data_IF_530535860587
#
_entry.id   IF_530535860587
#
_cell.length_a   1.000
_cell.length_b   1.000
_cell.length_c   1.000
_cell.angle_alpha   90.00
_cell.angle_beta   90.00
_cell.angle_gamma   90.00
#
_symmetry.space_group_name_H-M   'P 1'
#
loop_
_entity.id
_entity.type
_entity.pdbx_description
1 polymer ?
#
# COMPACT_ATOMS: atom_id res chain seq x y z
N UNK A 1 14.79 31.70 12.28
CA UNK A 1 15.64 31.16 12.00
C UNK A 1 16.06 29.45 12.62
N UNK A 2 15.41 28.85 11.48
CA UNK A 2 14.92 27.07 11.61
C UNK A 2 16.22 26.62 11.99
N UNK A 3 17.08 26.02 13.22
CA UNK A 3 18.40 25.75 13.36
C UNK A 3 17.49 24.05 12.87
N UNK A 4 17.87 23.80 11.61
CA UNK A 4 18.35 22.26 11.29
C UNK A 4 19.00 21.63 11.70
N UNK A 5 18.32 20.39 12.60
CA UNK A 5 19.52 19.64 13.27
C UNK A 5 19.12 18.12 13.06
N UNK A 6 20.47 17.92 11.74
CA UNK A 6 20.58 16.84 11.86
C UNK A 6 20.28 15.45 12.47
N UNK A 7 19.74 14.09 12.67
CA UNK A 7 19.26 13.71 13.38
C UNK A 7 20.41 12.31 13.91
N UNK A 8 21.61 12.67 12.81
CA UNK A 8 22.56 11.92 12.88
C UNK A 8 23.33 11.86 14.21
N UNK A 9 23.25 13.31 14.81
CA UNK A 9 24.75 13.69 16.01
C UNK A 9 23.55 13.18 17.18
N UNK A 10 23.11 12.71 17.88
CA UNK A 10 22.56 12.67 19.55
C UNK A 10 23.50 11.35 19.85
N UNK A 11 24.16 11.80 21.08
CA UNK A 11 25.52 11.45 21.34
C UNK A 11 24.69 9.67 21.57
N UNK A 12 25.65 8.76 20.68
CA UNK A 12 25.21 7.54 20.39
C UNK A 12 25.70 6.67 21.86
N UNK A 13 26.44 7.39 22.72
CA UNK A 13 26.71 6.86 24.21
C UNK A 13 25.41 6.87 24.72
N UNK A 14 24.55 7.81 25.29
CA UNK A 14 23.44 7.88 25.83
C UNK A 14 22.62 6.80 25.39
N UNK A 15 21.90 6.85 24.22
CA UNK A 15 20.97 5.51 23.66
C UNK A 15 21.76 4.18 24.05
N UNK A 16 22.95 4.25 23.48
CA UNK A 16 23.66 2.87 23.79
C UNK A 16 23.65 2.63 25.15
N UNK A 17 24.06 3.30 26.01
CA UNK A 17 24.32 3.24 27.57
C UNK A 17 22.74 3.14 28.06
N UNK A 18 21.81 3.79 27.96
CA UNK A 18 20.28 3.57 28.35
C UNK A 18 19.94 2.25 28.10
N UNK A 19 19.81 2.57 26.50
CA UNK A 19 18.83 1.14 26.03
C UNK A 19 19.76 -0.10 26.44
N UNK A 20 21.03 -0.50 26.59
CA UNK A 20 21.34 -1.25 26.85
C UNK A 20 21.29 -1.89 28.81
N UNK A 21 20.56 -0.77 29.52
CA UNK A 21 20.52 -0.69 30.91
C UNK A 21 18.87 -0.88 31.30
N UNK A 22 18.48 -0.91 30.11
CA UNK A 22 16.97 -1.47 30.29
C UNK A 22 17.06 -2.91 28.96
N UNK A 23 16.18 -3.77 30.43
CA UNK A 23 15.96 -5.22 29.44
C UNK A 23 14.62 -4.95 28.97
N UNK A 24 13.93 -4.78 27.93
CA UNK A 24 14.28 -6.03 26.89
C UNK A 24 14.82 -5.25 25.60
N UNK A 25 15.89 -4.28 25.07
CA UNK A 25 15.75 -3.47 23.65
C UNK A 25 16.91 -4.19 23.06
N UNK A 26 16.68 -4.19 21.65
CA UNK A 26 17.60 -4.90 20.43
C UNK A 26 17.49 -3.80 19.28
N UNK A 27 19.06 -3.36 18.66
CA UNK A 27 18.97 -1.76 17.85
C UNK A 27 19.31 -2.82 16.84
N UNK A 28 18.69 -2.62 15.69
CA UNK A 28 19.01 -3.55 14.61
C UNK A 28 19.75 -2.28 13.67
N UNK A 29 20.81 -2.43 13.05
CA UNK A 29 21.39 -1.70 11.67
C UNK A 29 21.05 -1.90 10.70
N UNK A 30 20.13 -2.10 9.83
CA UNK A 30 20.01 -2.05 8.53
C UNK A 30 20.60 -0.84 7.86
N UNK A 31 21.04 -1.24 6.46
CA UNK A 31 21.86 -0.56 5.83
C UNK A 31 20.73 0.39 4.72
N UNK A 32 21.11 1.76 5.37
CA UNK A 32 20.31 2.85 4.97
C UNK A 32 19.36 3.37 5.70
N UNK A 33 20.07 4.45 6.54
CA UNK A 33 19.01 5.17 7.11
C UNK A 33 18.29 5.05 7.42
N UNK A 34 17.81 3.92 7.73
CA UNK A 34 16.17 3.87 8.50
C UNK A 34 17.26 2.73 9.93
N UNK A 35 16.88 3.28 11.28
CA UNK A 35 17.04 2.92 12.25
C UNK A 35 15.50 1.99 13.07
N UNK A 36 15.70 0.71 13.19
CA UNK A 36 14.55 -0.06 13.54
C UNK A 36 14.86 0.00 15.24
N UNK A 37 13.94 0.14 16.08
CA UNK A 37 13.95 -0.42 17.34
C UNK A 37 13.03 -1.15 17.60
N UNK A 38 13.73 -2.64 18.03
CA UNK A 38 12.59 -4.01 18.22
C UNK A 38 12.92 -4.30 19.85
N UNK A 39 11.58 -4.15 19.84
CA UNK A 39 11.25 -4.60 21.42
C UNK A 39 10.39 -5.91 21.76
N UNK A 40 10.75 -6.29 22.83
CA UNK A 40 10.73 -7.72 23.49
C UNK A 40 10.10 -7.64 24.58
N UNK A 41 8.55 -7.27 24.93
CA UNK A 41 7.88 -7.05 26.31
C UNK A 41 7.44 -8.22 26.71
N UNK A 42 7.71 -8.56 27.70
CA UNK A 42 6.61 -9.81 28.55
C UNK A 42 5.47 -9.23 28.71
N UNK A 43 3.99 -9.96 27.89
CA UNK A 43 2.75 -10.16 27.74
C UNK A 43 2.44 -9.13 29.47
N UNK A 44 2.94 -10.08 30.49
CA UNK A 44 2.10 -9.68 32.01
C UNK A 44 1.77 -8.31 32.04
N UNK A 45 2.44 -7.11 31.33
CA UNK A 45 2.17 -5.51 31.98
C UNK A 45 1.50 -5.03 30.66
N UNK A 46 1.18 -5.90 29.74
CA UNK A 46 0.28 -5.38 28.68
C UNK A 46 0.66 -4.23 27.52
N UNK A 47 -0.05 -4.05 26.82
CA UNK A 47 0.34 -3.06 25.45
C UNK A 47 0.34 -1.80 25.68
N UNK A 48 -0.04 -1.29 27.20
CA UNK A 48 -0.34 0.01 28.01
C UNK A 48 0.92 0.59 28.61
N UNK A 49 2.15 -0.24 28.78
CA UNK A 49 3.29 0.50 29.09
C UNK A 49 3.95 1.09 27.44
N UNK A 50 4.35 -0.07 26.75
CA UNK A 50 4.66 0.81 25.26
C UNK A 50 4.01 1.37 24.58
N UNK A 51 2.55 2.49 25.42
CA UNK A 51 2.31 3.54 24.85
C UNK A 51 2.68 4.46 25.26
N UNK A 52 3.01 4.73 26.88
CA UNK A 52 3.71 5.70 27.72
C UNK A 52 4.97 6.15 26.98
N UNK A 53 6.03 4.61 26.96
CA UNK A 53 7.36 5.07 26.32
C UNK A 53 7.32 5.66 25.07
N UNK A 54 6.28 4.93 23.68
CA UNK A 54 6.06 5.52 22.33
C UNK A 54 5.83 7.23 22.63
N UNK A 55 4.88 7.87 23.67
CA UNK A 55 4.85 8.78 23.87
C UNK A 55 5.64 9.70 24.14
N UNK A 56 6.70 9.28 25.74
CA UNK A 56 8.21 9.87 25.71
C UNK A 56 8.59 10.26 24.92
N UNK A 57 9.18 8.92 24.25
CA UNK A 57 9.86 9.54 23.04
C UNK A 57 9.24 9.88 21.88
N UNK A 58 8.10 10.33 21.26
CA UNK A 58 7.70 11.64 20.71
C UNK A 58 7.59 13.16 21.43
N UNK A 59 7.82 12.90 23.06
CA UNK A 59 7.76 14.10 23.49
C UNK A 59 9.20 14.64 23.88
N UNK A 60 10.45 13.83 23.95
CA UNK A 60 12.01 14.46 23.87
C UNK A 60 12.19 14.68 22.25
N UNK A 61 11.55 13.71 21.45
CA UNK A 61 12.51 14.40 20.24
C UNK A 61 11.67 14.81 19.09
N UNK A 62 10.62 15.11 19.56
CA UNK A 62 9.18 16.31 18.73
C UNK A 62 9.02 15.82 17.44
N UNK A 63 8.88 14.43 17.55
CA UNK A 63 8.51 13.42 16.20
C UNK A 63 7.23 12.67 16.92
N UNK A 64 6.20 12.49 15.97
CA UNK A 64 4.99 11.67 16.17
C UNK A 64 5.11 10.25 15.40
N UNK A 65 4.49 9.45 15.72
CA UNK A 65 4.17 8.31 14.89
C UNK A 65 3.88 8.17 13.98
N UNK A 66 4.41 7.78 12.93
CA UNK A 66 3.82 8.07 11.28
C UNK A 66 3.62 6.16 10.74
N UNK A 67 3.65 5.01 11.01
CA UNK A 67 4.15 3.63 10.76
C UNK A 67 3.91 2.80 11.69
N UNK A 68 2.98 1.76 11.40
CA UNK A 68 2.79 0.82 12.57
C UNK A 68 2.93 -0.60 11.62
N UNK A 69 3.54 -1.17 12.08
CA UNK A 69 3.51 -2.77 10.94
C UNK A 69 3.01 -3.55 12.52
N UNK A 70 2.31 -4.19 11.79
CA UNK A 70 1.46 -5.31 12.47
C UNK A 70 1.44 -6.83 12.23
N UNK A 71 2.50 -7.74 12.77
CA UNK A 71 2.46 -9.11 12.74
C UNK A 71 1.40 -9.74 13.32
N UNK A 72 0.46 -9.80 12.78
CA UNK A 72 -0.86 -9.84 13.22
C UNK A 72 -1.09 -11.66 13.22
N UNK A 73 -0.58 -12.53 12.80
CA UNK A 73 -0.66 -13.79 13.66
C UNK A 73 0.08 -14.12 14.72
N UNK A 74 1.07 -13.21 15.61
CA UNK A 74 1.72 -13.01 16.53
C UNK A 74 0.78 -13.00 17.76
N UNK A 75 -0.26 -12.52 17.94
CA UNK A 75 -1.27 -11.90 18.98
C UNK A 75 -2.80 -12.65 18.61
N UNK A 76 -3.26 -12.76 19.46
CA UNK A 76 -4.12 -13.08 19.73
C UNK A 76 -5.84 -12.07 19.43
N UNK A 77 -6.65 -12.28 18.89
CA UNK A 77 -7.86 -11.12 18.73
C UNK A 77 -7.80 -10.29 19.39
N UNK A 78 -8.12 -10.60 20.78
CA UNK A 78 -8.55 -9.36 21.70
C UNK A 78 -6.85 -8.57 21.69
N UNK A 79 -5.81 -9.04 21.86
CA UNK A 79 -4.46 -8.49 21.81
C UNK A 79 -4.79 -7.33 20.23
N UNK A 80 -4.48 -7.88 19.03
CA UNK A 80 -4.70 -6.88 17.95
C UNK A 80 -5.69 -6.12 18.25
N UNK A 81 -7.01 -5.86 18.96
CA UNK A 81 -7.92 -5.44 18.84
C UNK A 81 -7.48 -3.99 19.57
N UNK A 82 -6.65 -4.49 20.75
CA UNK A 82 -6.11 -3.48 21.86
C UNK A 82 -5.28 -2.43 21.21
N UNK A 83 -4.13 -3.29 20.34
CA UNK A 83 -2.88 -2.91 19.26
C UNK A 83 -3.69 -1.39 18.65
N UNK A 84 -4.41 -2.26 17.51
CA UNK A 84 -5.25 -1.24 16.69
C UNK A 84 -5.85 0.01 17.54
N UNK A 85 -6.66 -0.01 18.26
CA UNK A 85 -7.14 0.72 19.30
C UNK A 85 -6.19 1.93 19.43
N UNK A 86 -5.07 1.19 20.27
CA UNK A 86 -4.27 2.20 20.89
C UNK A 86 -3.05 3.18 19.41
N UNK A 87 -2.53 2.35 18.61
CA UNK A 87 -1.70 2.72 17.53
C UNK A 87 -2.37 3.42 16.31
N UNK A 88 -3.69 2.97 16.27
CA UNK A 88 -4.45 3.13 14.94
C UNK A 88 -5.89 3.94 14.97
N UNK A 89 -6.21 4.31 16.11
CA UNK A 89 -7.34 5.06 16.54
C UNK A 89 -7.22 6.42 17.23
N UNK A 90 -8.02 6.94 16.30
CA UNK A 90 -8.33 8.63 16.78
C UNK A 90 -9.31 8.89 17.53
N UNK A 91 -8.50 8.45 18.75
CA UNK A 91 -9.79 9.14 20.41
C UNK A 91 -8.88 10.25 20.42
N UNK A 92 -10.40 10.95 21.03
CA UNK A 92 -10.42 12.30 21.67
C UNK A 92 -9.32 12.68 23.21
N UNK A 93 -8.36 11.98 23.33
CA UNK A 93 -7.41 11.57 23.82
C UNK A 93 -5.84 11.90 23.60
N UNK A 94 -5.87 11.27 22.10
CA UNK A 94 -4.95 10.68 21.48
C UNK A 94 -4.74 11.02 19.91
N UNK A 95 -3.64 12.73 19.79
CA UNK A 95 -3.43 12.67 18.60
C UNK A 95 -1.77 12.19 17.84
N UNK A 96 -1.54 11.09 18.72
CA UNK A 96 0.03 10.55 18.33
C UNK A 96 -0.46 9.09 18.01
N UNK A 97 -1.36 8.87 16.81
CA UNK A 97 -1.79 7.68 16.18
C UNK A 97 -0.90 7.68 14.76
N UNK A 98 -0.50 6.34 14.14
CA UNK A 98 0.17 6.10 13.26
C UNK A 98 -0.70 6.01 12.00
N UNK A 99 -0.60 7.06 11.03
CA UNK A 99 -1.45 7.47 10.14
C UNK A 99 -1.09 6.38 8.72
N UNK A 100 0.02 5.66 9.14
CA UNK A 100 0.29 4.37 7.83
C UNK A 100 0.40 2.83 8.70
N UNK A 101 -0.57 2.36 7.87
CA UNK A 101 -1.04 0.31 8.74
C UNK A 101 -0.11 -0.40 7.69
N UNK A 102 0.65 -1.25 8.31
CA UNK A 102 1.10 -2.66 7.32
C UNK A 102 0.30 -3.94 8.48
N UNK A 103 -0.33 -4.76 7.57
CA UNK A 103 -0.10 -6.01 8.17
C UNK A 103 0.53 -6.65 7.64
N UNK A 104 1.35 -7.64 8.31
CA UNK A 104 1.85 -9.08 7.75
C UNK A 104 1.71 -9.90 8.01
N UNK A 105 1.08 -11.50 7.23
CA UNK A 105 0.62 -12.47 7.94
C UNK A 105 2.20 -13.23 7.15
N UNK A 106 2.71 -13.85 7.88
CA UNK A 106 4.26 -14.69 7.67
C UNK A 106 3.65 -15.95 7.05
N UNK A 107 2.74 -16.64 7.50
CA UNK A 107 1.82 -17.89 7.17
C UNK A 107 1.00 -17.62 6.36
N UNK A 108 0.23 -18.74 5.61
CA UNK A 108 -0.62 -18.67 4.81
C UNK A 108 -1.79 -18.85 5.58
N UNK A 109 -2.84 -17.52 5.36
CA UNK A 109 -4.14 -17.42 6.41
C UNK A 109 -4.93 -18.23 6.30
N UNK A 110 -5.10 -18.59 7.68
CA UNK A 110 -6.90 -19.49 7.42
C UNK A 110 -8.12 -18.44 8.05
N UNK A 111 -9.13 -19.07 7.68
CA UNK A 111 -10.20 -18.53 7.50
C UNK A 111 -10.72 -17.31 9.10
N UNK A 112 -9.68 -17.85 10.09
CA UNK A 112 -10.00 -17.25 11.31
C UNK A 112 -8.92 -15.93 11.11
N UNK A 113 -7.78 -16.82 10.71
CA UNK A 113 -6.92 -15.16 10.22
C UNK A 113 -7.48 -14.18 9.35
N UNK A 114 -8.35 -14.78 8.32
CA UNK A 114 -9.17 -13.45 7.21
C UNK A 114 -10.09 -13.02 8.53
N UNK A 115 -11.15 -13.43 9.04
CA UNK A 115 -11.86 -12.64 9.87
C UNK A 115 -11.14 -11.64 10.91
N UNK A 116 -10.06 -11.99 11.53
CA UNK A 116 -9.13 -10.87 12.37
C UNK A 116 -8.51 -10.13 11.60
N UNK A 117 -8.26 -10.50 10.34
CA UNK A 117 -7.98 -8.94 9.59
C UNK A 117 -9.05 -8.44 9.07
N UNK A 118 -10.59 -8.64 8.51
CA UNK A 118 -11.53 -8.02 8.58
C UNK A 118 -11.77 -7.25 9.82
N UNK A 119 -11.59 -7.73 10.82
CA UNK A 119 -12.34 -6.57 12.51
C UNK A 119 -10.86 -5.65 12.34
N UNK A 120 -9.48 -6.04 11.89
CA UNK A 120 -8.46 -4.86 11.87
C UNK A 120 -9.44 -4.13 11.01
N UNK A 121 -9.22 -4.25 9.46
CA UNK A 121 -9.98 -3.32 9.34
C UNK A 121 -11.02 -2.25 9.22
N UNK A 122 -11.81 -2.84 9.95
CA UNK A 122 -13.17 -2.14 10.24
C UNK A 122 -12.66 -1.30 11.76
N UNK A 123 -11.79 -1.27 12.30
CA UNK A 123 -11.20 -0.50 13.77
C UNK A 123 -9.80 0.47 13.28
N UNK A 124 -8.94 0.41 12.29
CA UNK A 124 -7.97 1.18 11.90
C UNK A 124 -8.25 2.79 11.02
N UNK A 125 -7.63 3.60 11.75
CA UNK A 125 -7.89 5.00 11.50
C UNK A 125 -6.88 5.75 10.65
N UNK A 126 -6.18 4.88 9.73
CA UNK A 126 -4.68 4.67 8.87
C UNK A 126 -5.34 5.83 7.70
N UNK A 127 -5.17 7.45 7.58
CA UNK A 127 -5.54 7.41 6.48
C UNK A 127 -4.40 8.03 5.53
N UNK A 128 -3.07 7.43 5.55
CA UNK A 128 -2.19 7.81 4.16
C UNK A 128 -2.10 6.35 3.82
N UNK A 129 -1.61 5.54 4.15
CA UNK A 129 -1.54 4.39 3.56
C UNK A 129 -2.07 2.88 4.25
N UNK A 130 -2.49 2.04 3.64
CA UNK A 130 -2.95 0.78 4.23
C UNK A 130 -2.23 -0.45 3.05
N UNK A 131 -0.99 -0.95 4.19
CA UNK A 131 -0.17 -2.42 3.10
C UNK A 131 -1.09 -3.35 4.12
N UNK A 132 -0.99 -4.02 3.22
CA UNK A 132 -1.52 -5.59 3.03
C UNK A 132 -1.01 -6.80 2.74
N UNK A 133 -0.12 -7.05 3.26
CA UNK A 133 1.39 -8.13 3.11
C UNK A 133 0.79 -9.24 3.31
N UNK A 134 0.13 -10.22 3.22
CA UNK A 134 -0.64 -11.62 3.76
C UNK A 134 -0.80 -12.46 2.30
N UNK A 135 -0.59 -13.76 2.86
CA UNK A 135 -0.89 -14.47 1.84
C UNK A 135 -2.40 -15.41 1.94
N UNK A 136 -3.07 -15.46 1.49
CA UNK A 136 -4.49 -15.86 1.80
C UNK A 136 -5.17 -16.38 0.54
N UNK A 137 -6.27 -17.85 0.77
CA UNK A 137 -6.93 -17.94 -0.60
C UNK A 137 -8.16 -17.93 -0.24
N UNK A 138 -8.41 -17.42 1.07
CA UNK A 138 -10.34 -17.00 0.96
C UNK A 138 -10.73 -15.91 1.26
N UNK A 139 -9.41 -14.44 1.38
CA UNK A 139 -9.64 -13.71 2.52
C UNK A 139 -10.74 -12.45 0.91
N UNK A 140 -11.49 -11.95 1.14
CA UNK A 140 -12.75 -11.21 0.73
C UNK A 140 -12.83 -9.91 0.95
N UNK A 141 -11.89 -8.88 0.22
CA UNK A 141 -11.96 -7.87 0.75
C UNK A 141 -13.32 -6.66 0.23
N UNK A 142 -14.23 -7.56 -0.59
CA UNK A 142 -15.90 -7.29 -0.51
C UNK A 142 -16.13 -7.29 0.84
N UNK A 143 -15.86 -8.06 1.86
CA UNK A 143 -16.19 -8.06 3.07
C UNK A 143 -15.58 -7.15 4.16
N UNK A 144 -14.77 -6.42 3.58
CA UNK A 144 -14.07 -5.75 4.67
C UNK A 144 -14.64 -4.29 4.74
N UNK A 145 -15.26 -3.62 5.62
CA UNK A 145 -15.88 -1.89 5.88
C UNK A 145 -14.65 -1.28 6.44
N UNK A 146 -13.72 -0.91 5.86
CA UNK A 146 -12.69 0.06 6.24
C UNK A 146 -13.44 1.11 7.08
N UNK A 147 -13.22 1.02 8.26
CA UNK A 147 -13.10 2.23 8.78
C UNK A 147 -13.05 3.78 8.44
N UNK A 148 -12.33 3.91 7.88
CA UNK A 148 -11.81 4.98 6.93
C UNK A 148 -10.80 4.78 6.04
N UNK A 149 -10.92 5.37 4.59
CA UNK A 149 -10.66 5.18 3.01
C UNK A 149 -9.06 5.44 3.14
N UNK A 150 -8.07 4.79 2.50
CA UNK A 150 -6.69 5.47 2.97
C UNK A 150 -6.63 5.90 1.55
N UNK A 151 -5.43 6.97 1.47
CA UNK A 151 -5.19 7.51 0.28
C UNK A 151 -4.39 6.54 -0.71
N UNK A 152 -3.53 5.75 -0.15
CA UNK A 152 -2.82 4.64 -0.91
C UNK A 152 -2.84 2.87 -0.06
N UNK A 153 -3.80 2.36 -0.86
CA UNK A 153 -3.63 1.14 -0.52
C UNK A 153 -2.47 0.56 -1.35
N UNK A 154 -1.86 -0.74 -0.57
CA UNK A 154 -0.97 -1.53 -1.07
C UNK A 154 -1.46 -3.19 -0.85
N UNK A 155 -1.22 -3.71 -1.75
CA UNK A 155 -1.65 -5.16 -1.45
C UNK A 155 -0.20 -5.78 -2.02
N UNK A 156 0.43 -6.73 -1.18
CA UNK A 156 1.21 -7.50 -1.91
C UNK A 156 1.06 -9.10 -1.67
N UNK A 157 1.74 -10.15 -2.25
CA UNK A 157 1.25 -11.33 -2.54
C UNK A 157 -0.20 -11.74 -3.05
N UNK A 158 -1.05 -11.19 -3.84
CA UNK A 158 -2.83 -10.90 -4.32
C UNK A 158 -2.89 -11.97 -4.07
N UNK A 159 -2.89 -13.48 -4.05
CA UNK A 159 -3.19 -14.50 -4.57
C UNK A 159 -5.08 -14.14 -4.21
N UNK A 160 -5.84 -13.50 -3.28
CA UNK A 160 -7.04 -13.63 -2.79
C UNK A 160 -7.50 -12.40 -3.86
N UNK A 161 -6.52 -11.56 -4.69
CA UNK A 161 -7.19 -10.63 -5.44
C UNK A 161 -7.89 -10.96 -7.22
N UNK A 162 -8.92 -10.99 -7.55
CA UNK A 162 -9.50 -11.65 -8.76
C UNK A 162 -9.85 -9.58 -9.57
N UNK A 163 -10.45 -9.95 -10.73
CA UNK A 163 -10.90 -8.65 -11.64
C UNK A 163 -11.93 -7.93 -10.87
N UNK A 164 -13.02 -8.93 -10.34
CA UNK A 164 -14.17 -8.67 -9.68
C UNK A 164 -13.54 -7.66 -8.06
N UNK A 165 -12.75 -7.63 -7.45
CA UNK A 165 -12.35 -7.29 -6.19
C UNK A 165 -12.03 -6.08 -6.68
N UNK A 166 -11.21 -5.72 -7.72
CA UNK A 166 -10.68 -4.35 -8.03
C UNK A 166 -11.81 -3.28 -8.04
N UNK A 167 -13.25 -3.56 -8.23
CA UNK A 167 -14.09 -2.72 -8.17
C UNK A 167 -14.32 -2.10 -6.84
N UNK A 168 -14.30 -2.83 -5.99
CA UNK A 168 -14.47 -2.71 -4.36
C UNK A 168 -13.27 -1.46 -3.80
N UNK A 169 -12.08 -1.63 -4.18
CA UNK A 169 -10.81 -1.05 -4.30
C UNK A 169 -11.58 0.46 -3.95
N UNK A 170 -10.89 1.02 -2.80
CA UNK A 170 -11.54 2.58 -2.36
C UNK A 170 -10.52 2.85 -1.67
N UNK A 171 -9.36 3.90 -2.65
CA UNK A 171 -8.09 4.47 -2.08
C UNK A 171 -8.16 5.40 -3.09
N UNK A 172 -7.04 6.49 -2.81
CA UNK A 172 -6.96 7.55 -4.51
C UNK A 172 -5.93 6.44 -5.51
N UNK A 173 -4.67 6.14 -4.36
CA UNK A 173 -3.99 5.35 -5.10
C UNK A 173 -4.04 3.65 -4.57
N UNK A 174 -3.75 2.59 -5.65
CA UNK A 174 -3.98 1.30 -5.21
C UNK A 174 -2.60 0.32 -6.00
N UNK A 175 -1.21 0.20 -5.07
CA UNK A 175 -0.34 -0.83 -5.25
C UNK A 175 -0.42 -2.30 -5.34
N UNK A 176 -0.32 -3.17 -6.61
CA UNK A 176 -0.44 -4.56 -6.34
C UNK A 176 0.90 -4.82 -6.70
N UNK A 177 1.58 -5.38 -5.85
CA UNK A 177 2.81 -6.01 -5.92
C UNK A 177 3.01 -7.90 -5.79
N UNK A 178 3.93 -8.24 -6.84
CA UNK A 178 3.71 -9.47 -7.08
C UNK A 178 2.09 -10.52 -7.58
N UNK A 179 2.16 -9.74 -8.61
CA UNK A 179 0.68 -10.41 -9.26
C UNK A 179 0.65 -11.69 -10.02
N UNK A 180 1.18 -12.79 -9.71
CA UNK A 180 1.51 -14.36 -10.02
C UNK A 180 0.50 -14.77 -11.05
N UNK A 181 -0.65 -14.55 -10.68
CA UNK A 181 -1.88 -15.62 -11.16
C UNK A 181 -1.86 -15.37 -12.72
N UNK A 182 -2.19 -16.72 -13.48
CA UNK A 182 -1.95 -16.56 -15.10
C UNK A 182 -3.32 -15.98 -15.76
N UNK A 183 -4.18 -15.32 -14.62
CA UNK A 183 -5.80 -15.08 -14.76
C UNK A 183 -5.61 -13.65 -15.26
N UNK A 184 -4.03 -12.69 -14.05
CA UNK A 184 -4.13 -11.68 -14.41
C UNK A 184 -4.25 -11.00 -15.70
N UNK A 185 -3.85 -11.26 -17.37
CA UNK A 185 -4.44 -10.67 -18.60
C UNK A 185 -6.02 -10.67 -18.78
N UNK A 186 -6.62 -11.59 -18.14
CA UNK A 186 -8.22 -11.68 -18.28
C UNK A 186 -8.32 -10.56 -17.46
N UNK A 187 -7.92 -10.38 -16.21
CA UNK A 187 -8.34 -9.08 -15.37
C UNK A 187 -8.11 -7.72 -16.09
N UNK A 188 -6.89 -7.77 -16.45
CA UNK A 188 -7.13 -6.39 -17.27
C UNK A 188 -7.92 -6.07 -18.27
N UNK A 189 -8.07 -7.30 -19.57
CA UNK A 189 -9.38 -6.92 -20.33
C UNK A 189 -10.41 -6.53 -19.42
N UNK A 190 -11.23 -7.31 -19.03
CA UNK A 190 -12.31 -7.25 -18.23
C UNK A 190 -12.39 -5.68 -17.66
N UNK A 191 -10.92 -5.30 -17.12
CA UNK A 191 -11.15 -3.77 -16.36
C UNK A 191 -11.29 -2.98 -17.30
N UNK A 192 -10.27 -2.65 -18.34
CA UNK A 192 -10.78 -2.18 -19.99
C UNK A 192 -11.96 -1.98 -20.23
N UNK A 193 -12.94 -3.15 -20.49
CA UNK A 193 -13.75 -3.41 -21.32
C UNK A 193 -15.13 -2.56 -20.45
N UNK A 194 -15.25 -2.68 -19.01
CA UNK A 194 -15.43 -2.62 -18.04
C UNK A 194 -15.98 -0.96 -17.52
N UNK A 195 -14.30 -0.36 -17.71
CA UNK A 195 -14.24 1.03 -17.55
C UNK A 195 -15.23 1.61 -18.99
N UNK A 196 -14.54 1.34 -20.24
CA UNK A 196 -14.83 1.86 -21.46
C UNK A 196 -16.57 1.73 -21.45
N UNK A 197 -17.29 0.96 -21.16
CA UNK A 197 -18.49 0.46 -20.89
C UNK A 197 -19.24 1.09 -19.57
N UNK A 198 -18.93 2.45 -19.07
CA UNK A 198 -18.97 3.40 -17.98
C UNK A 198 -19.01 3.23 -16.50
N UNK A 199 -18.45 2.09 -16.22
CA UNK A 199 -18.19 1.41 -14.75
C UNK A 199 -16.67 2.49 -14.61
N UNK A 200 -17.15 3.10 -13.01
CA UNK A 200 -15.67 4.38 -12.85
C UNK A 200 -15.64 3.62 -11.79
N UNK A 201 -14.11 3.42 -10.99
CA UNK A 201 -13.66 2.68 -10.08
C UNK A 201 -13.55 3.81 -8.88
N UNK A 202 -13.48 3.48 -8.11
CA UNK A 202 -13.71 4.32 -6.91
C UNK A 202 -11.85 5.10 -6.10
N UNK A 203 -11.10 4.37 -7.54
CA UNK A 203 -9.82 4.54 -7.36
C UNK A 203 -9.47 5.24 -8.39
N UNK A 204 -8.66 6.25 -8.61
CA UNK A 204 -7.71 7.43 -9.59
C UNK A 204 -6.97 6.51 -10.16
N UNK A 205 -5.51 6.37 -9.64
CA UNK A 205 -4.38 5.58 -10.08
C UNK A 205 -3.61 4.15 -9.45
N UNK A 206 -3.71 3.52 -10.57
CA UNK A 206 -2.98 2.09 -9.70
C UNK A 206 -1.59 1.82 -10.84
N UNK A 207 -0.91 0.81 -10.04
CA UNK A 207 -0.02 0.18 -10.43
C UNK A 207 0.07 -1.12 -10.29
N UNK A 208 0.20 -2.36 -11.29
CA UNK A 208 -0.29 -3.81 -10.96
C UNK A 208 1.36 -4.25 -11.45
N UNK A 209 2.16 -4.99 -10.88
CA UNK A 209 3.42 -5.99 -11.14
C UNK A 209 3.00 -6.83 -11.52
N UNK A 210 3.43 -7.24 -12.37
CA UNK A 210 3.34 -8.97 -13.70
C UNK A 210 4.35 -9.19 -13.46
N UNK A 211 4.44 -10.76 -13.43
CA UNK A 211 5.32 -11.62 -14.26
C UNK A 211 6.01 -11.21 -15.26
N UNK A 212 4.98 -10.96 -16.14
CA UNK A 212 4.74 -10.35 -17.97
C UNK A 212 3.36 -9.82 -18.28
N UNK A 213 3.42 -8.90 -18.91
CA UNK A 213 2.70 -8.84 -19.70
C UNK A 213 2.78 -7.70 -21.07
N UNK A 214 1.95 -8.08 -22.00
CA UNK A 214 1.83 -7.04 -23.09
C UNK A 214 0.79 -6.72 -23.19
N UNK A 215 0.65 -5.17 -23.21
CA UNK A 215 -0.97 -4.23 -24.07
C UNK A 215 -1.33 -4.31 -25.16
N UNK A 216 -0.15 -4.61 -25.97
CA UNK A 216 -0.59 -4.72 -27.60
C UNK A 216 -1.35 -6.08 -27.26
N UNK A 217 -0.93 -6.98 -27.01
CA UNK A 217 -2.00 -8.15 -26.79
C UNK A 217 -3.26 -7.95 -26.41
N UNK A 218 -3.91 -7.95 -25.47
CA UNK A 218 -4.60 -7.55 -24.75
C UNK A 218 -5.76 -6.35 -25.77
N UNK A 219 -4.58 -5.07 -25.93
CA UNK A 219 -5.84 -4.31 -26.81
C UNK A 219 -6.18 -5.20 -27.90
N UNK A 220 -5.13 -6.14 -28.28
CA UNK A 220 -5.78 -6.32 -30.03
C UNK A 220 -7.14 -7.40 -29.64
N UNK A 221 -7.08 -7.97 -28.53
CA UNK A 221 -8.23 -9.22 -28.17
C UNK A 221 -9.55 -8.45 -28.03
N UNK A 222 -9.93 -6.98 -27.77
CA UNK A 222 -10.80 -6.27 -26.97
C UNK A 222 -11.19 -4.72 -28.31
N UNK A 223 -10.45 -5.13 -29.30
CA UNK A 223 -10.66 -4.16 -30.62
C UNK A 223 -11.94 -4.26 -31.21
N UNK A 224 -12.43 -5.71 -30.97
CA UNK A 224 -13.64 -5.59 -31.61
C UNK A 224 -14.93 -5.40 -31.33
N UNK A 225 -14.28 -5.03 -29.68
CA UNK A 225 -15.80 -4.04 -28.66
C UNK A 225 -15.20 -2.65 -28.40
N UNK A 226 -14.07 -2.31 -28.63
CA UNK A 226 -13.81 -1.00 -28.83
C UNK A 226 -13.09 -0.10 -29.88
N UNK A 227 -13.87 0.75 -30.74
CA UNK A 227 -13.69 1.49 -31.84
C UNK A 227 -12.04 1.97 -31.64
N UNK A 228 -11.55 1.55 -33.29
CA UNK A 228 -9.95 2.03 -33.17
C UNK A 228 -10.24 3.89 -32.89
N UNK A 229 -11.25 4.58 -33.46
CA UNK A 229 -11.14 5.97 -33.53
C UNK A 229 -11.09 5.74 -31.70
N UNK A 230 -11.23 5.65 -30.32
CA UNK A 230 -11.02 5.63 -29.39
C UNK A 230 -10.16 5.39 -28.63
N UNK A 231 -9.46 4.72 -29.12
CA UNK A 231 -7.78 3.92 -29.01
C UNK A 231 -6.79 4.84 -29.88
N UNK A 232 -5.85 5.47 -28.60
CA UNK A 232 -4.65 6.36 -28.90
C UNK A 232 -3.18 5.63 -28.23
N UNK A 233 -3.10 4.98 -29.06
CA UNK A 233 -1.37 4.19 -28.79
C UNK A 233 -0.32 5.29 -29.21
N UNK A 234 0.78 5.09 -28.01
CA UNK A 234 1.86 6.22 -28.18
C UNK A 234 3.06 5.13 -27.53
N UNK A 235 4.00 5.08 -27.93
CA UNK A 235 5.42 4.66 -27.37
C UNK A 235 6.60 5.14 -27.14
N UNK A 236 7.40 5.25 -26.22
CA UNK A 236 8.24 5.95 -25.64
C UNK A 236 9.28 5.28 -25.37
N UNK A 237 10.70 5.54 -25.45
CA UNK A 237 11.96 4.89 -24.62
C UNK A 237 12.61 5.74 -23.40
N UNK A 238 12.72 5.54 -22.59
CA UNK A 238 13.13 6.72 -21.62
C UNK A 238 14.44 6.61 -20.93
N UNK A 239 15.53 7.12 -20.73
CA UNK A 239 16.99 6.94 -19.72
C UNK A 239 15.70 6.79 -18.36
N UNK A 240 15.85 6.11 -17.55
CA UNK A 240 16.24 6.09 -15.75
C UNK A 240 17.18 6.04 -15.05
N UNK A 241 16.72 5.75 -14.14
CA UNK A 241 18.43 5.38 -12.77
C UNK A 241 18.77 4.29 -12.50
N UNK A 242 17.93 2.73 -13.79
CA UNK A 242 18.79 1.71 -13.78
C UNK A 242 18.55 1.27 -14.86
N UNK A 243 18.58 2.18 -15.82
CA UNK A 243 18.77 2.16 -17.19
C UNK A 243 17.71 2.44 -18.18
N UNK A 244 17.85 2.15 -19.57
CA UNK A 244 17.00 2.25 -20.26
C UNK A 244 15.48 1.40 -20.25
N UNK A 245 14.18 2.20 -19.94
CA UNK A 245 13.16 1.65 -19.65
C UNK A 245 12.21 1.89 -21.19
N UNK A 246 11.17 1.27 -21.24
CA UNK A 246 10.92 0.89 -22.62
C UNK A 246 8.54 0.50 -22.17
N UNK A 247 7.88 2.30 -22.43
CA UNK A 247 6.90 2.34 -22.52
C UNK A 247 6.10 2.20 -23.30
N UNK A 248 4.79 1.34 -23.23
CA UNK A 248 3.76 1.41 -24.45
C UNK A 248 2.16 2.10 -23.39
N UNK A 249 1.98 3.01 -23.81
CA UNK A 249 0.80 4.13 -23.80
C UNK A 249 -0.24 3.76 -24.23
N UNK A 250 -1.73 3.27 -23.82
CA UNK A 250 -3.14 3.57 -24.94
C UNK A 250 -3.49 4.40 -23.57
N UNK A 251 -4.18 5.48 -24.48
CA UNK A 251 -4.93 6.17 -23.98
C UNK A 251 -6.34 6.17 -24.41
N UNK A 252 -7.91 5.66 -23.80
CA UNK A 252 -8.92 5.25 -23.76
C UNK A 252 -9.83 6.13 -24.29
N UNK A 253 -10.81 6.78 -25.23
CA UNK A 253 -11.40 7.89 -25.11
C UNK A 253 -12.66 7.78 -24.38
N UNK A 254 -13.87 7.67 -23.85
CA UNK A 254 -15.36 6.83 -23.38
C UNK A 254 -15.99 8.33 -24.03
N UNK A 255 -17.60 7.70 -24.18
CA UNK A 255 -18.66 8.46 -24.85
C UNK A 255 -18.86 9.71 -23.74
N UNK A 256 -18.44 9.56 -22.27
CA UNK A 256 -19.15 10.63 -22.00
C UNK A 256 -17.94 11.93 -21.56
N UNK A 257 -16.63 11.67 -22.60
CA UNK A 257 -15.36 12.53 -22.27
C UNK A 257 -14.55 11.96 -21.56
N UNK A 258 -14.71 11.52 -20.63
CA UNK A 258 -13.82 10.92 -20.02
C UNK A 258 -12.09 10.33 -20.48
N UNK A 259 -11.16 10.44 -20.36
CA UNK A 259 -10.16 9.15 -20.53
C UNK A 259 -9.24 8.28 -19.41
N UNK A 260 -9.03 7.30 -20.24
CA UNK A 260 -8.38 6.38 -19.32
C UNK A 260 -7.10 6.08 -20.10
N UNK A 261 -5.98 6.37 -19.00
CA UNK A 261 -4.33 6.03 -19.69
C UNK A 261 -4.09 4.49 -18.78
N UNK A 262 -3.86 3.65 -19.63
CA UNK A 262 -2.88 2.33 -19.34
C UNK A 262 -1.70 2.24 -20.16
N UNK A 263 -0.92 2.45 -19.30
CA UNK A 263 0.61 2.55 -19.57
C UNK A 263 1.52 0.85 -18.87
N UNK A 264 2.20 0.41 -19.73
CA UNK A 264 2.95 -0.68 -19.74
C UNK A 264 4.73 -0.15 -19.59
N UNK A 265 5.27 -0.42 -18.38
CA UNK A 265 6.54 -0.05 -18.48
C UNK A 265 7.55 -1.24 -18.54
N UNK A 266 8.36 -1.82 -19.25
CA UNK A 266 9.03 -3.26 -19.46
C UNK A 266 8.29 -4.45 -19.70
N UNK A 267 6.89 -4.18 -20.23
CA UNK A 267 6.19 -5.21 -20.29
C UNK A 267 6.07 -6.07 -18.80
N UNK A 268 5.97 -5.54 -17.65
CA UNK A 268 5.79 -5.73 -15.95
C UNK A 268 5.43 -5.21 -15.21
N UNK A 269 5.33 -3.41 -15.73
CA UNK A 269 4.54 -2.54 -14.46
C UNK A 269 3.45 -2.26 -15.58
N UNK A 270 2.03 -2.18 -15.22
CA UNK A 270 0.90 -1.83 -15.91
C UNK A 270 0.51 -0.32 -14.75
N UNK A 271 0.21 0.53 -15.46
CA UNK A 271 0.22 1.56 -14.88
C UNK A 271 -1.87 2.09 -15.30
N UNK A 272 -2.34 2.45 -14.34
CA UNK A 272 -3.59 2.41 -14.83
C UNK A 272 -3.88 4.38 -14.55
N UNK A 273 -4.05 5.36 -15.01
CA UNK A 273 -5.10 6.44 -14.50
C UNK A 273 -6.88 6.21 -15.24
N UNK A 274 -7.62 6.25 -14.39
CA UNK A 274 -9.14 6.22 -14.35
C UNK A 274 -9.83 7.31 -14.54
N UNK A 275 -9.71 8.34 -14.02
CA UNK A 275 -9.98 9.49 -14.16
C UNK A 275 -9.61 10.81 -13.92
N UNK A 276 -10.17 11.49 -14.85
CA UNK A 276 -9.48 12.84 -15.23
C UNK A 276 -9.81 13.71 -14.24
N UNK A 277 -10.66 13.62 -13.26
CA UNK A 277 -10.28 15.02 -11.93
C UNK A 277 -9.28 15.08 -11.49
N UNK A 278 -8.06 14.59 -11.04
CA UNK A 278 -6.73 14.80 -10.28
C UNK A 278 -5.86 15.74 -11.00
N UNK A 279 -5.04 16.71 -10.37
CA UNK A 279 -4.19 16.99 -11.22
C UNK A 279 -2.94 16.33 -11.34
N UNK A 280 -3.23 15.09 -10.58
CA UNK A 280 -1.61 14.08 -10.50
C UNK A 280 -1.54 13.32 -12.12
N UNK A 281 -0.90 13.50 -13.12
CA UNK A 281 -0.11 12.66 -13.99
C UNK A 281 0.23 11.44 -13.78
N UNK A 282 -0.29 10.69 -15.00
CA UNK A 282 0.73 9.40 -14.37
C UNK A 282 1.90 9.00 -14.60
N UNK A 283 2.74 10.50 -15.33
CA UNK A 283 4.08 10.09 -15.29
C UNK A 283 4.73 10.57 -13.54
N UNK A 284 3.86 11.71 -13.07
CA UNK A 284 4.10 12.02 -11.51
C UNK A 284 3.64 10.90 -10.47
N UNK A 285 3.15 9.80 -11.07
CA UNK A 285 2.45 9.19 -10.17
C UNK A 285 3.54 8.13 -9.74
N UNK A 286 4.01 7.85 -11.36
CA UNK A 286 5.23 6.53 -11.58
C UNK A 286 6.35 7.48 -10.55
N UNK A 287 6.64 8.51 -10.92
CA UNK A 287 8.12 9.04 -9.95
C UNK A 287 8.11 8.84 -8.60
N UNK A 288 6.67 9.05 -7.82
CA UNK A 288 6.36 8.95 -6.68
C UNK A 288 6.69 7.44 -6.14
N UNK A 289 6.38 6.67 -7.23
CA UNK A 289 6.29 5.03 -6.52
C UNK A 289 7.50 4.28 -6.64
N UNK A 290 8.51 4.80 -7.66
CA UNK A 290 9.63 4.11 -8.22
C UNK A 290 10.69 4.01 -7.05
N UNK A 291 10.64 4.49 -5.86
CA UNK A 291 11.67 4.42 -4.55
C UNK A 291 10.93 2.98 -3.94
N UNK A 292 9.64 2.81 -4.20
CA UNK A 292 8.91 1.57 -3.67
C UNK A 292 9.12 0.25 -4.56
N UNK A 293 9.34 0.56 -5.39
CA UNK A 293 9.78 -0.95 -6.06
C UNK A 293 11.26 -1.57 -6.55
#
# INVERSE_FOLDING_TARGET
MSSEFPLFRLPLIVLNHGLKLMTPFEIDHIAGEEKLLKFYVPMEDGCFGFRTFINHLSFIFNITLTDLELHFQDFTRDENEIIIDLYCGNTTRNTNYAKKLTLVGESVSTPGDDELVNHILNRQEAECKLTLDMQSFTFNIRRSQFRYIPNQLVIQNPNWVTSSDIKYFNSFSVLIFSAHSIMWWWYVENLIERWYFGWTPNWTVMMIEFLFINIDDIINKIRERIPDSDLLRSEETIEGPDGLSHRIKYSINREDGIIAEFLVENNKYLYIRSRDNTDISLSTFITKIKPMM
#
